data_IF_137901532444
#
_entry.id   IF_137901532444
#
_cell.length_a   1.000
_cell.length_b   1.000
_cell.length_c   1.000
_cell.angle_alpha   90.00
_cell.angle_beta   90.00
_cell.angle_gamma   90.00
#
_symmetry.space_group_name_H-M   'P 1'
#
loop_
_entity.id
_entity.type
_entity.pdbx_description
1 polymer ?
#
# COMPACT_ATOMS: atom_id res chain seq x y z
N UNK A 1 -9.80 16.74 -23.66
CA UNK A 1 -8.56 16.29 -23.67
C UNK A 1 -8.71 14.89 -23.43
N UNK A 2 -8.80 14.10 -22.11
CA UNK A 2 -9.16 12.73 -21.38
C UNK A 2 -10.24 12.12 -22.43
N UNK A 3 -11.66 12.81 -21.70
CA UNK A 3 -12.63 12.16 -22.65
C UNK A 3 -13.23 12.34 -24.06
N UNK A 4 -12.84 13.46 -23.91
CA UNK A 4 -13.14 14.30 -25.26
C UNK A 4 -12.50 14.33 -26.39
N UNK A 5 -11.39 13.69 -26.59
CA UNK A 5 -10.20 13.81 -27.47
C UNK A 5 -9.82 12.15 -27.76
N UNK A 6 -9.75 11.64 -26.13
CA UNK A 6 -8.78 9.85 -26.12
C UNK A 6 -9.93 9.26 -25.72
N UNK A 7 -11.16 9.51 -25.81
CA UNK A 7 -12.16 8.58 -25.76
C UNK A 7 -12.09 7.86 -24.25
N UNK A 8 -11.01 8.28 -23.74
CA UNK A 8 -11.30 7.43 -22.02
C UNK A 8 -12.66 7.72 -21.04
N UNK A 9 -12.78 6.40 -20.20
CA UNK A 9 -13.91 6.79 -19.52
C UNK A 9 -13.66 7.17 -18.01
N UNK A 10 -13.91 8.24 -17.79
CA UNK A 10 -13.81 8.89 -16.30
C UNK A 10 -14.14 7.69 -15.45
N UNK A 11 -13.56 7.54 -14.28
CA UNK A 11 -13.62 6.76 -13.12
C UNK A 11 -13.81 7.35 -12.05
N UNK A 12 -13.12 7.67 -11.21
CA UNK A 12 -12.80 8.17 -9.64
C UNK A 12 -12.28 9.33 -10.17
N UNK A 13 -12.17 10.48 -8.71
CA UNK A 13 -11.44 11.06 -8.81
C UNK A 13 -10.82 11.29 -7.01
N UNK A 14 -10.05 10.32 -7.04
CA UNK A 14 -9.21 9.76 -5.88
C UNK A 14 -8.40 11.32 -5.01
N UNK A 15 -8.41 11.44 -3.73
CA UNK A 15 -7.85 12.43 -2.81
C UNK A 15 -7.25 11.70 -2.31
N UNK A 16 -5.60 12.08 -2.29
CA UNK A 16 -4.17 12.14 -1.52
C UNK A 16 -4.12 12.74 -0.64
N UNK A 17 -4.93 12.56 0.48
CA UNK A 17 -4.39 13.33 1.52
C UNK A 17 -3.53 13.36 2.44
N UNK A 18 -2.54 14.38 2.81
CA UNK A 18 -1.10 14.30 3.52
C UNK A 18 -1.28 15.16 4.63
N UNK A 19 -1.04 14.87 5.85
CA UNK A 19 -0.65 15.88 6.91
C UNK A 19 0.32 17.32 6.87
N UNK A 20 1.47 16.90 6.53
CA UNK A 20 2.57 17.53 6.28
C UNK A 20 2.68 18.53 5.23
N UNK A 21 3.26 20.03 5.26
CA UNK A 21 3.36 20.67 3.99
C UNK A 21 3.48 21.53 4.07
N UNK A 22 3.30 22.80 3.31
CA UNK A 22 4.20 24.60 4.13
C UNK A 22 2.35 24.94 4.04
N UNK A 23 2.81 25.92 5.46
CA UNK A 23 1.18 26.45 5.64
C UNK A 23 1.36 28.22 5.31
N UNK A 24 -0.29 28.31 5.19
CA UNK A 24 -0.64 29.50 4.51
C UNK A 24 -0.82 30.41 5.93
N UNK A 25 -0.78 31.61 5.42
CA UNK A 25 -1.06 32.69 6.87
C UNK A 25 -2.28 33.48 6.29
N UNK A 26 -2.86 33.16 5.27
CA UNK A 26 -4.35 33.31 4.53
C UNK A 26 -4.98 32.29 3.98
N UNK A 27 -6.17 31.99 4.02
CA UNK A 27 -6.67 30.63 3.51
C UNK A 27 -6.41 29.12 3.89
N UNK A 28 -6.78 28.28 3.46
CA UNK A 28 -6.80 27.09 4.25
C UNK A 28 -5.19 26.76 2.91
N UNK A 29 -4.40 25.69 4.19
CA UNK A 29 -3.11 25.11 3.52
C UNK A 29 -3.46 23.81 2.78
N UNK A 30 -2.71 23.82 1.61
CA UNK A 30 -3.00 22.36 0.79
C UNK A 30 -2.60 21.37 1.55
N UNK A 31 -3.34 20.51 1.75
CA UNK A 31 -3.60 19.14 2.64
C UNK A 31 -3.80 17.77 1.53
N UNK A 32 -3.43 18.15 0.48
CA UNK A 32 -3.67 16.80 -0.50
C UNK A 32 -3.53 17.20 -2.02
N UNK A 33 -3.50 16.34 -3.00
CA UNK A 33 -3.15 16.05 -4.00
C UNK A 33 -4.10 15.22 -4.73
N UNK A 34 -4.48 15.40 -6.14
CA UNK A 34 -5.64 14.87 -6.74
C UNK A 34 -4.82 13.75 -7.47
N UNK A 35 -5.68 12.71 -7.95
CA UNK A 35 -5.72 11.57 -8.78
C UNK A 35 -6.56 11.41 -9.43
N UNK A 36 -6.57 11.85 -10.52
CA UNK A 36 -7.65 11.17 -11.40
C UNK A 36 -7.61 9.63 -12.37
N UNK A 37 -8.61 8.60 -12.06
CA UNK A 37 -8.25 7.68 -12.77
C UNK A 37 -9.56 7.74 -13.88
N UNK A 38 -8.55 7.36 -14.93
CA UNK A 38 -9.56 6.98 -16.14
C UNK A 38 -9.33 5.12 -16.62
N UNK A 39 -10.04 4.88 -17.28
CA UNK A 39 -10.33 3.55 -17.81
C UNK A 39 -10.44 4.07 -19.08
N UNK A 40 -10.13 2.46 -20.50
CA UNK A 40 -10.45 2.60 -22.14
C UNK A 40 -11.53 1.58 -21.99
N UNK A 41 -12.08 1.02 -21.43
CA UNK A 41 -13.64 0.78 -21.58
C UNK A 41 -14.09 0.48 -20.02
N UNK A 42 -15.15 0.92 -19.43
CA UNK A 42 -15.45 1.11 -18.03
C UNK A 42 -16.59 -0.18 -17.95
N UNK A 43 -16.37 -0.79 -18.40
CA UNK A 43 -17.10 -2.64 -17.87
C UNK A 43 -16.16 -3.33 -18.35
N UNK A 44 -15.04 -3.51 -19.45
CA UNK A 44 -13.84 -4.15 -19.12
C UNK A 44 -12.25 -3.72 -18.92
N UNK A 45 -12.21 -3.36 -17.28
CA UNK A 45 -10.51 -3.05 -16.93
C UNK A 45 -10.56 -3.59 -15.28
N UNK A 46 -9.44 -3.95 -15.19
CA UNK A 46 -8.92 -4.55 -13.88
C UNK A 46 -9.10 -3.84 -12.91
N UNK A 47 -9.94 -4.54 -11.82
CA UNK A 47 -9.84 -3.66 -10.23
C UNK A 47 -9.65 -4.84 -9.40
N UNK A 48 -8.70 -5.05 -8.64
CA UNK A 48 -8.36 -6.10 -7.58
C UNK A 48 -9.03 -5.05 -6.03
N UNK A 49 -10.15 -5.24 -5.85
CA UNK A 49 -10.66 -4.39 -5.01
C UNK A 49 -9.71 -4.91 -3.82
N UNK A 50 -10.19 -6.74 -3.81
CA UNK A 50 -9.42 -7.63 -2.42
C UNK A 50 -7.95 -7.49 -2.20
N UNK A 51 -7.51 -6.95 -3.27
CA UNK A 51 -5.61 -6.82 -3.02
C UNK A 51 -5.91 -5.02 -2.71
N UNK A 52 -6.09 -4.42 -2.51
CA UNK A 52 -6.43 -2.79 -1.62
C UNK A 52 -7.06 -2.62 -0.59
N UNK A 53 -7.87 -4.05 -0.07
CA UNK A 53 -9.00 -3.66 0.93
C UNK A 53 -8.38 -3.34 2.29
N UNK A 54 -8.88 -2.49 3.35
CA UNK A 54 -8.03 -2.15 4.29
C UNK A 54 -8.88 -2.97 5.36
N UNK A 55 -8.43 -3.53 6.53
CA UNK A 55 -8.95 -3.99 7.85
C UNK A 55 -9.91 -3.51 8.80
N UNK A 56 -10.95 -4.26 9.08
CA UNK A 56 -12.01 -3.75 9.50
C UNK A 56 -12.38 -2.90 10.39
N UNK A 57 -12.44 -1.45 11.24
CA UNK A 57 -12.36 -1.22 12.39
C UNK A 57 -13.24 -1.75 13.78
N UNK A 58 -14.40 -2.54 13.05
CA UNK A 58 -15.11 -2.46 13.96
C UNK A 58 -15.29 -4.57 13.09
N UNK A 59 -15.60 -5.61 13.95
CA UNK A 59 -16.30 -6.60 13.61
C UNK A 59 -17.62 -6.71 13.54
N UNK A 60 -18.76 -7.28 12.75
CA UNK A 60 -19.86 -7.43 12.14
C UNK A 60 -19.78 -8.40 11.43
N UNK A 61 -21.16 -9.17 11.88
CA UNK A 61 -21.40 -10.47 11.13
C UNK A 61 -21.83 -10.17 9.20
N UNK A 62 -21.93 -9.13 9.15
CA UNK A 62 -22.45 -8.25 8.04
C UNK A 62 -20.80 -8.11 7.36
N UNK A 63 -20.05 -7.96 7.69
CA UNK A 63 -18.99 -7.04 7.41
C UNK A 63 -18.20 -8.39 6.37
N UNK A 64 -17.57 -7.53 4.94
CA UNK A 64 -16.37 -8.92 4.35
C UNK A 64 -14.99 -9.00 5.21
N UNK A 65 -14.84 -10.07 5.54
CA UNK A 65 -13.87 -10.51 6.49
C UNK A 65 -12.38 -10.28 5.72
N UNK A 66 -12.51 -10.01 4.76
CA UNK A 66 -11.08 -9.76 3.68
C UNK A 66 -11.06 -8.14 3.57
N UNK A 67 -12.09 -7.41 4.31
CA UNK A 67 -11.41 -5.92 4.45
C UNK A 67 -12.64 -4.69 3.73
N UNK A 68 -12.28 -3.75 4.55
CA UNK A 68 -13.36 -3.14 3.32
C UNK A 68 -12.99 -1.85 2.28
N UNK A 69 -13.82 -1.94 1.42
CA UNK A 69 -12.90 -0.81 0.33
C UNK A 69 -12.29 0.65 0.86
N UNK A 70 -11.41 0.98 0.52
CA UNK A 70 -10.53 2.10 1.23
C UNK A 70 -10.90 3.04 0.78
N UNK A 71 -12.15 2.95 -0.05
CA UNK A 71 -12.74 4.67 -0.68
C UNK A 71 -11.50 5.40 -1.84
N UNK A 72 -12.13 6.55 -2.17
CA UNK A 72 -11.01 7.57 -2.90
C UNK A 72 -10.83 8.39 -1.92
N UNK A 73 -10.59 8.77 -0.33
CA UNK A 73 -10.12 9.29 -0.19
C UNK A 73 -8.62 8.43 0.83
N UNK A 74 -7.71 8.78 -0.12
CA UNK A 74 -6.13 8.10 0.52
C UNK A 74 -5.31 8.81 1.30
N UNK A 75 -4.70 9.02 2.51
CA UNK A 75 -3.64 8.81 3.59
C UNK A 75 -2.21 8.31 2.74
N UNK A 76 -1.66 8.99 3.09
CA UNK A 76 -0.14 8.53 2.32
C UNK A 76 0.86 9.48 3.31
N UNK A 77 1.65 9.73 3.85
CA UNK A 77 2.62 11.21 4.21
C UNK A 77 3.39 10.66 3.04
N UNK A 78 4.07 12.07 2.60
CA UNK A 78 5.07 12.31 1.85
C UNK A 78 6.62 11.42 2.54
N UNK A 79 7.49 11.37 1.47
CA UNK A 79 8.45 10.66 1.99
C UNK A 79 9.19 12.09 2.85
N UNK A 80 9.69 11.33 3.89
CA UNK A 80 9.94 12.26 5.01
C UNK A 80 11.52 12.34 4.52
N UNK A 81 12.40 13.71 5.27
CA UNK A 81 13.85 13.42 4.73
C UNK A 81 14.54 12.44 5.40
N UNK A 82 14.48 12.36 6.16
CA UNK A 82 14.94 10.94 7.17
C UNK A 82 14.68 10.08 6.54
N UNK A 83 13.84 9.43 5.32
CA UNK A 83 13.22 8.22 4.92
C UNK A 83 14.56 7.45 4.44
N UNK A 84 14.61 6.60 4.62
CA UNK A 84 16.18 4.99 4.05
C UNK A 84 16.12 4.98 2.62
N UNK A 85 14.67 5.00 2.58
CA UNK A 85 13.98 5.20 0.38
C UNK A 85 14.23 6.68 0.09
N UNK A 86 13.87 7.34 0.26
CA UNK A 86 14.45 8.95 0.11
C UNK A 86 15.87 8.60 -0.92
N UNK A 87 15.39 9.38 -2.16
CA UNK A 87 16.57 9.58 -3.30
C UNK A 87 16.69 11.13 -3.39
N UNK A 88 17.73 11.77 -3.51
CA UNK A 88 17.99 13.01 -4.34
C UNK A 88 16.97 13.87 -5.65
N UNK A 89 15.27 13.65 -5.34
CA UNK A 89 14.39 13.91 -5.88
C UNK A 89 13.82 14.58 -5.08
N UNK A 90 13.34 16.37 -5.95
CA UNK A 90 12.34 16.91 -5.47
C UNK A 90 11.05 16.43 -4.71
N UNK A 91 10.61 16.05 -5.78
CA UNK A 91 8.91 15.02 -5.54
C UNK A 91 8.85 14.08 -5.33
N UNK A 92 9.74 13.25 -4.89
CA UNK A 92 9.26 11.92 -4.70
C UNK A 92 8.04 11.48 -4.13
N UNK A 93 7.58 10.84 -4.93
CA UNK A 93 6.07 10.10 -4.65
C UNK A 93 6.42 8.70 -3.68
N UNK A 94 5.41 9.23 -2.32
CA UNK A 94 5.53 7.10 -1.45
C UNK A 94 5.20 5.83 -2.09
N UNK A 95 5.56 4.95 -2.08
CA UNK A 95 5.84 3.87 -2.48
C UNK A 95 4.30 3.10 -2.22
N UNK A 96 3.92 3.37 -1.14
CA UNK A 96 2.72 2.61 -0.90
C UNK A 96 1.18 3.18 -1.77
N UNK A 97 1.44 4.51 -1.98
CA UNK A 97 0.65 5.09 -3.12
C UNK A 97 0.96 4.30 -4.09
N UNK A 98 1.68 3.76 -4.66
CA UNK A 98 2.03 3.55 -6.09
C UNK A 98 1.78 1.69 -6.23
N UNK A 99 1.76 1.22 -5.36
CA UNK A 99 1.45 0.18 -4.67
C UNK A 99 -0.18 -0.34 -4.82
N UNK A 100 -1.15 0.81 -4.05
CA UNK A 100 -2.55 0.74 -4.38
C UNK A 100 -2.45 0.64 -5.31
N UNK A 101 -2.19 1.58 -6.37
CA UNK A 101 -2.30 1.92 -7.99
C UNK A 101 -1.93 0.62 -7.90
N UNK A 102 -0.75 0.04 -8.46
CA UNK A 102 -0.76 -0.91 -9.02
C UNK A 102 -1.35 -2.10 -8.88
N UNK A 103 -1.60 -2.38 -7.73
CA UNK A 103 -2.39 -3.84 -6.76
C UNK A 103 -4.01 -3.34 -7.22
N UNK A 104 -4.12 -2.35 -7.37
CA UNK A 104 -5.71 -2.09 -7.70
C UNK A 104 -5.95 -2.63 -9.30
N UNK A 105 -5.21 -1.79 -10.25
CA UNK A 105 -5.04 -1.29 -11.79
C UNK A 105 -4.63 -2.56 -12.91
N UNK A 106 -4.03 -4.28 -11.87
CA UNK A 106 -2.86 -4.80 -12.81
C UNK A 106 -2.84 -5.99 -12.19
N UNK A 107 -2.60 -6.61 -13.22
CA UNK A 107 -1.83 -8.41 -12.33
C UNK A 107 -1.24 -8.17 -12.56
N UNK A 108 -0.88 -9.59 -11.92
CA UNK A 108 1.25 -9.96 -12.08
C UNK A 108 1.45 -10.34 -13.37
N UNK A 109 2.61 -9.79 -13.95
CA UNK A 109 3.01 -9.92 -15.43
C UNK A 109 2.75 -8.79 -16.42
N UNK A 110 1.28 -7.72 -15.93
CA UNK A 110 1.23 -7.02 -16.32
C UNK A 110 2.08 -5.86 -17.00
N UNK A 111 2.29 -4.89 -17.59
CA UNK A 111 2.56 -3.76 -18.08
C UNK A 111 2.46 -2.31 -17.16
N UNK A 112 3.61 -1.88 -16.73
CA UNK A 112 2.86 -0.53 -16.49
C UNK A 112 3.91 0.82 -16.38
N UNK A 113 3.11 1.89 -17.18
CA UNK A 113 4.10 2.80 -17.96
C UNK A 113 3.76 4.19 -16.94
N UNK A 114 5.12 4.42 -16.34
CA UNK A 114 5.39 6.16 -16.16
C UNK A 114 5.96 6.78 -17.07
N UNK A 115 5.28 8.02 -17.61
CA UNK A 115 5.98 8.69 -18.54
C UNK A 115 6.88 9.81 -17.75
N UNK A 116 6.90 10.20 -16.95
CA UNK A 116 7.24 10.83 -16.03
C UNK A 116 8.54 10.52 -14.57
N UNK A 117 9.02 9.23 -15.08
CA UNK A 117 9.42 8.37 -13.56
C UNK A 117 10.55 8.89 -12.64
N UNK A 118 10.98 10.13 -12.97
CA UNK A 118 11.65 10.89 -11.65
C UNK A 118 12.67 9.70 -10.96
N UNK A 119 12.55 9.53 -9.85
CA UNK A 119 12.77 8.66 -8.78
C UNK A 119 12.63 7.32 -9.13
N UNK A 120 12.36 6.72 -9.75
CA UNK A 120 12.34 5.29 -9.68
C UNK A 120 10.76 4.71 -9.11
N UNK A 121 9.78 5.75 -8.60
CA UNK A 121 9.12 4.93 -7.67
C UNK A 121 7.73 3.57 -8.29
N UNK A 122 7.69 4.22 -9.34
CA UNK A 122 6.91 3.07 -9.70
C UNK A 122 7.69 2.01 -10.50
N UNK A 123 8.38 1.83 -10.91
CA UNK A 123 9.90 0.87 -11.32
C UNK A 123 10.16 0.11 -9.82
N UNK A 124 9.93 0.54 -9.19
CA UNK A 124 10.79 0.05 -7.80
C UNK A 124 9.02 -0.84 -7.37
N UNK A 125 8.28 -0.32 -7.45
CA UNK A 125 6.91 -1.09 -6.68
C UNK A 125 6.58 -2.05 -7.71
N UNK A 126 6.68 -1.78 -9.26
CA UNK A 126 6.67 -3.08 -10.19
C UNK A 126 7.46 -4.36 -9.86
N UNK A 127 8.89 -4.23 -9.63
CA UNK A 127 9.79 -4.83 -9.14
C UNK A 127 9.13 -5.75 -8.06
N UNK A 128 8.78 -5.38 -7.31
CA UNK A 128 7.78 -6.06 -5.75
C UNK A 128 6.86 -6.79 -6.08
N UNK A 129 6.12 -6.48 -7.38
CA UNK A 129 4.55 -6.96 -7.06
C UNK A 129 4.77 -7.61 -8.60
N UNK A 130 6.11 -8.34 -9.07
CA UNK A 130 6.18 -8.86 -10.33
C UNK A 130 5.22 -7.99 -11.55
N UNK A 131 5.36 -7.07 -11.72
CA UNK A 131 4.83 -6.28 -12.80
C UNK A 131 5.72 -5.86 -13.71
N UNK A 132 5.96 -5.43 -15.23
CA UNK A 132 6.72 -5.08 -16.11
C UNK A 132 6.67 -3.45 -15.77
N UNK A 133 7.82 -2.97 -15.32
CA UNK A 133 7.87 -1.46 -15.13
C UNK A 133 8.33 -0.76 -16.36
N UNK A 134 7.93 -0.11 -16.76
CA UNK A 134 8.03 0.85 -18.05
C UNK A 134 8.62 2.29 -17.76
N UNK A 135 9.42 2.96 -17.34
CA UNK A 135 9.32 4.24 -17.08
C UNK A 135 10.52 5.11 -18.49
N UNK A 136 9.57 6.32 -18.61
CA UNK A 136 10.74 7.34 -19.43
C UNK A 136 10.65 8.74 -18.44
N UNK A 137 11.82 8.93 -18.79
CA UNK A 137 12.68 10.02 -18.02
C UNK A 137 13.60 11.19 -19.12
N UNK A 138 13.21 12.29 -18.48
CA UNK A 138 14.38 13.02 -19.98
C UNK A 138 15.01 13.68 -19.16
N UNK A 139 15.63 13.55 -18.10
CA UNK A 139 16.44 14.35 -17.26
C UNK A 139 17.40 13.11 -16.99
N UNK A 140 18.87 12.89 -17.42
CA UNK A 140 19.75 11.34 -17.39
C UNK A 140 20.27 11.77 -16.25
N UNK A 141 20.22 12.52 -14.97
CA UNK A 141 20.49 12.51 -13.52
C UNK A 141 19.31 11.27 -13.20
N UNK A 142 18.02 11.39 -12.98
CA UNK A 142 17.37 10.93 -12.68
C UNK A 142 16.53 9.39 -13.65
N UNK A 143 17.59 9.07 -14.76
CA UNK A 143 17.95 7.88 -14.92
C UNK A 143 18.66 6.75 -13.99
N UNK A 144 19.74 7.68 -13.93
CA UNK A 144 20.72 7.13 -13.31
C UNK A 144 20.03 6.83 -11.97
N UNK A 145 19.70 7.74 -11.10
CA UNK A 145 18.92 7.73 -9.39
C UNK A 145 17.96 6.49 -9.89
N UNK A 146 16.89 6.63 -10.95
CA UNK A 146 16.20 5.13 -10.90
C UNK A 146 16.90 4.17 -11.24
N UNK A 147 17.71 4.34 -11.90
CA UNK A 147 19.08 2.45 -12.17
C UNK A 147 19.44 2.45 -11.13
N UNK A 148 20.13 2.98 -10.21
CA UNK A 148 21.06 3.00 -8.62
C UNK A 148 19.36 2.09 -7.86
N UNK A 149 18.26 2.69 -7.85
CA UNK A 149 17.03 2.74 -6.78
C UNK A 149 17.04 1.07 -7.03
N UNK A 150 17.00 0.64 -8.14
CA UNK A 150 16.18 -0.38 -8.63
C UNK A 150 17.70 -1.54 -8.42
N UNK A 151 18.83 -1.45 -8.36
CA UNK A 151 19.99 -2.00 -8.23
C UNK A 151 20.57 -2.36 -6.40
N UNK A 152 19.82 -1.87 -6.10
CA UNK A 152 19.66 -1.87 -4.25
C UNK A 152 18.71 -3.12 -3.94
N UNK A 153 19.28 -3.44 -2.71
CA UNK A 153 18.66 -4.48 -2.15
C UNK A 153 16.68 -4.23 -1.68
N UNK A 154 16.01 -4.55 -1.79
CA UNK A 154 14.30 -4.07 -1.11
C UNK A 154 14.34 -4.52 0.13
N UNK A 155 14.33 -3.24 1.29
CA UNK A 155 13.48 -3.61 2.59
C UNK A 155 12.61 -3.25 3.35
N UNK A 156 11.70 -3.78 2.45
CA UNK A 156 10.20 -2.96 2.92
C UNK A 156 9.88 -1.09 1.77
N UNK A 157 8.67 -0.98 1.75
CA UNK A 157 8.27 0.07 1.33
C UNK A 157 8.45 1.34 2.21
N UNK A 158 8.66 2.54 1.60
CA UNK A 158 8.89 3.42 2.60
C UNK A 158 7.54 3.90 3.16
N UNK A 159 6.47 3.67 2.99
CA UNK A 159 4.83 3.95 3.39
C UNK A 159 3.98 2.44 3.28
N UNK A 160 2.56 2.76 3.98
CA UNK A 160 1.69 1.99 3.71
C UNK A 160 0.55 3.07 4.34
N UNK A 161 -0.90 2.17 3.91
CA UNK A 161 -1.86 3.12 4.63
C UNK A 161 -1.91 2.59 6.22
N UNK A 162 -1.83 3.59 7.06
CA UNK A 162 -1.99 3.69 8.34
C UNK A 162 -3.36 3.20 8.56
N UNK A 163 -5.27 2.65 7.95
CA UNK A 163 -5.49 1.54 8.64
C UNK A 163 -5.06 0.59 8.17
N UNK A 164 -4.18 0.08 7.40
CA UNK A 164 -3.58 -1.69 7.31
C UNK A 164 -3.47 -2.22 8.69
N UNK A 165 -3.25 -1.07 9.68
CA UNK A 165 -2.46 -1.46 11.00
C UNK A 165 -3.88 -1.65 11.88
N UNK A 166 -5.00 -1.62 11.52
CA UNK A 166 -5.65 -1.75 12.13
C UNK A 166 -6.59 -2.69 12.54
N UNK A 167 -6.61 -2.89 14.43
CA UNK A 167 -7.18 -4.43 14.62
C UNK A 167 -8.58 -3.81 15.01
N UNK A 168 -9.52 -5.23 14.96
CA UNK A 168 -11.05 -4.54 15.14
C UNK A 168 -11.03 -4.54 16.87
N UNK A 169 -12.01 -3.30 17.19
CA UNK A 169 -11.97 -2.95 18.63
C UNK A 169 -13.15 -4.60 19.26
N UNK A 170 -13.77 -5.11 18.91
CA UNK A 170 -14.43 -5.70 19.23
C UNK A 170 -14.62 -7.24 18.98
N UNK A 171 -13.42 -7.70 18.75
CA UNK A 171 -12.98 -9.25 18.63
C UNK A 171 -13.23 -10.14 20.09
N UNK A 172 -13.64 -10.16 20.81
CA UNK A 172 -13.87 -10.30 22.05
C UNK A 172 -13.85 -12.48 21.96
N UNK A 173 -14.04 -13.02 20.86
CA UNK A 173 -13.65 -14.35 20.99
C UNK A 173 -12.43 -14.55 20.47
N UNK A 174 -12.28 -15.89 21.38
CA UNK A 174 -10.73 -16.48 20.80
C UNK A 174 -10.15 -16.97 19.42
N UNK A 175 -11.45 -17.92 19.04
CA UNK A 175 -11.00 -18.50 17.79
C UNK A 175 -11.08 -17.39 16.61
N UNK A 176 -11.92 -16.79 16.71
CA UNK A 176 -12.83 -15.14 15.52
C UNK A 176 -10.65 -14.61 15.43
N UNK A 177 -10.62 -14.29 16.92
CA UNK A 177 -9.26 -13.73 16.66
C UNK A 177 -7.91 -14.21 16.19
N UNK A 178 -7.87 -15.54 16.68
CA UNK A 178 -6.67 -15.63 15.82
C UNK A 178 -6.83 -16.29 14.18
N UNK A 179 -8.39 -17.07 13.81
CA UNK A 179 -8.26 -16.65 12.41
C UNK A 179 -7.77 -15.46 11.98
N UNK A 180 -8.41 -13.94 12.47
CA UNK A 180 -9.12 -12.41 11.67
C UNK A 180 -7.22 -12.46 11.60
N UNK A 181 -6.06 -12.63 13.28
CA UNK A 181 -5.16 -11.86 12.90
C UNK A 181 -3.79 -12.94 11.45
N UNK A 182 -4.29 -14.28 11.49
CA UNK A 182 -3.53 -15.05 10.59
C UNK A 182 -4.25 -14.27 9.45
N UNK A 183 -5.07 -14.25 9.22
CA UNK A 183 -5.73 -13.63 7.92
C UNK A 183 -5.09 -12.30 7.47
N UNK A 184 -5.35 -11.14 9.25
CA UNK A 184 -4.79 -9.82 8.53
C UNK A 184 -3.45 -9.70 7.73
N UNK A 185 -2.50 -11.14 8.39
CA UNK A 185 -1.17 -10.63 7.83
C UNK A 185 -1.19 -11.14 6.60
N UNK A 186 -2.02 -12.84 5.99
CA UNK A 186 -1.65 -13.23 4.80
C UNK A 186 -2.50 -11.82 3.69
N UNK A 187 -3.39 -11.28 4.03
CA UNK A 187 -4.23 -10.50 3.24
C UNK A 187 -3.83 -8.99 2.92
N UNK A 188 -3.39 -8.50 3.97
CA UNK A 188 -2.94 -7.09 4.52
C UNK A 188 -1.67 -7.00 4.11
N UNK A 189 -0.76 -7.44 4.78
CA UNK A 189 0.81 -7.51 4.75
C UNK A 189 1.63 -8.36 4.56
N UNK A 190 1.14 -9.06 3.16
CA UNK A 190 1.49 -9.24 2.11
C UNK A 190 2.20 -9.00 1.50
N UNK A 191 2.69 -7.72 1.23
CA UNK A 191 4.31 -6.99 0.67
C UNK A 191 4.60 -6.28 1.71
N UNK A 192 4.38 -6.32 3.01
CA UNK A 192 5.10 -5.35 3.79
C UNK A 192 5.37 -6.33 4.86
N UNK A 193 5.99 -7.84 4.88
CA UNK A 193 6.75 -8.26 6.55
C UNK A 193 7.03 -7.63 7.33
N UNK A 194 8.25 -6.39 6.89
CA UNK A 194 8.50 -5.50 7.91
C UNK A 194 7.57 -5.02 9.15
N UNK A 195 6.60 -5.19 8.54
CA UNK A 195 5.31 -4.75 9.50
C UNK A 195 5.04 -5.15 10.41
N UNK A 196 4.66 -6.69 10.13
CA UNK A 196 4.29 -7.61 11.07
C UNK A 196 4.98 -7.51 12.49
N UNK A 197 6.35 -8.09 12.95
CA UNK A 197 6.41 -7.25 14.38
C UNK A 197 5.43 -6.20 15.10
N UNK A 198 5.76 -5.31 14.60
CA UNK A 198 4.72 -4.33 15.21
C UNK A 198 3.53 -4.55 15.18
N UNK A 199 2.68 -5.07 14.31
CA UNK A 199 1.38 -5.51 14.31
C UNK A 199 1.03 -6.62 15.50
N UNK A 200 2.20 -7.96 15.59
CA UNK A 200 1.92 -8.58 16.90
C UNK A 200 2.32 -8.19 18.15
N UNK A 201 2.89 -7.01 18.09
CA UNK A 201 3.08 -6.11 19.28
C UNK A 201 1.77 -5.22 19.99
N UNK A 202 0.90 -4.91 18.79
CA UNK A 202 0.06 -4.16 18.98
C UNK A 202 -1.00 -4.89 19.22
N UNK A 203 -1.35 -6.48 18.44
CA UNK A 203 -2.53 -7.61 18.68
C UNK A 203 -2.33 -7.80 20.27
N UNK A 204 -0.64 -8.55 21.27
CA UNK A 204 -0.62 -8.41 22.16
C UNK A 204 -1.49 -7.49 23.09
N UNK A 205 -0.41 -5.94 22.59
CA UNK A 205 -1.04 -5.19 23.49
C UNK A 205 -2.44 -4.39 23.84
N UNK A 206 -3.29 -5.66 22.81
CA UNK A 206 -5.11 -4.70 22.33
C UNK A 206 -5.69 -6.09 23.09
N UNK A 207 -5.21 -7.50 22.59
CA UNK A 207 -5.74 -8.33 23.36
C UNK A 207 -5.27 -9.22 24.25
N UNK A 208 -4.20 -8.90 24.69
CA UNK A 208 -3.61 -9.73 25.82
C UNK A 208 -3.89 -10.41 26.84
N UNK A 209 -4.34 -9.65 27.49
CA UNK A 209 -5.31 -9.63 28.69
C UNK A 209 -6.63 -10.30 29.19
N UNK A 210 -7.14 -10.88 27.60
CA UNK A 210 -8.10 -11.15 27.73
C UNK A 210 -8.91 -12.71 27.98
N UNK A 211 -9.75 -12.84 28.73
CA UNK A 211 -9.38 -14.50 29.39
C UNK A 211 -9.63 -15.64 27.88
N UNK A 212 -9.29 -16.38 28.14
CA UNK A 212 -8.97 -17.32 26.92
C UNK A 212 -7.50 -16.93 25.99
N UNK A 213 -6.71 -16.18 26.30
CA UNK A 213 -5.43 -16.04 25.48
C UNK A 213 -3.83 -16.59 25.62
N UNK A 214 -4.28 -17.17 26.89
CA UNK A 214 -2.45 -18.22 27.23
C UNK A 214 -2.24 -19.53 26.53
N UNK A 215 -3.73 -19.50 25.17
CA UNK A 215 -2.46 -20.34 24.12
C UNK A 215 -3.06 -19.21 22.75
N UNK A 216 -2.89 -17.92 22.20
CA UNK A 216 -2.41 -17.57 20.87
C UNK A 216 -1.43 -18.19 20.61
N UNK A 217 -1.16 -18.99 19.64
CA UNK A 217 -0.11 -19.58 19.33
C UNK A 217 0.55 -18.79 18.19
N UNK A 218 1.50 -18.14 19.17
CA UNK A 218 2.33 -17.15 18.14
C UNK A 218 3.00 -17.48 17.04
N UNK A 219 2.18 -16.87 16.16
CA UNK A 219 3.00 -17.84 14.82
C UNK A 219 4.34 -18.51 14.51
N UNK A 220 3.99 -19.45 14.46
CA UNK A 220 5.54 -20.79 14.79
C UNK A 220 6.58 -19.87 14.25
N UNK A 221 7.66 -20.33 14.43
CA UNK A 221 8.89 -19.87 13.84
C UNK A 221 8.88 -20.26 12.30
N UNK A 222 8.03 -21.21 11.65
CA UNK A 222 7.72 -21.74 10.55
C UNK A 222 7.00 -20.58 9.48
N UNK A 223 5.99 -20.46 10.28
CA UNK A 223 4.86 -19.26 9.75
C UNK A 223 5.81 -18.05 9.41
N UNK A 224 6.73 -17.78 9.98
CA UNK A 224 7.69 -16.55 9.78
C UNK A 224 8.61 -16.74 8.73
N UNK A 225 9.33 -18.02 8.22
CA UNK A 225 10.37 -18.25 7.55
C UNK A 225 9.36 -18.96 5.98
N UNK A 226 7.96 -19.29 6.71
CA UNK A 226 6.91 -19.64 4.98
C UNK A 226 6.87 -18.35 4.17
N UNK A 227 6.83 -17.03 5.10
CA UNK A 227 6.00 -16.14 4.71
C UNK A 227 7.61 -14.88 4.34
N UNK A 228 8.51 -15.27 4.87
CA UNK A 228 9.52 -14.80 4.55
C UNK A 228 10.55 -15.49 3.48
N UNK A 229 10.61 -16.87 3.13
CA UNK A 229 11.26 -17.51 1.98
C UNK A 229 10.10 -17.31 0.81
N UNK A 230 8.85 -16.87 0.82
CA UNK A 230 8.17 -16.24 0.04
C UNK A 230 8.70 -14.91 -0.45
N UNK A 231 9.02 -13.87 0.31
CA UNK A 231 9.25 -12.35 -0.43
C UNK A 231 11.34 -12.75 -0.48
N UNK A 232 11.88 -13.96 -0.02
CA UNK A 232 13.37 -14.06 -0.39
C UNK A 232 13.53 -15.01 -1.63
N UNK A 233 12.81 -15.82 -2.17
CA UNK A 233 12.96 -16.90 -3.41
C UNK A 233 11.31 -16.00 -4.27
N UNK A 234 11.67 -14.87 -4.97
CA UNK A 234 11.51 -14.45 -6.08
C UNK A 234 12.24 -12.95 -6.94
#
# INVERSE_FOLDING_TARGET
IMEQELGMTFNSWITWHYTQGIGKTKGFSPRHDDILFFTKDPQKFTFNLDAIRIPQKYYRSVNNMRGANPGNVWEFSHVHYCSKNRKPHPTQKPEGLFERIILASSNEGDSVLDPFVGSGTLLRVCQQTNRNGIGIEINPEYIELAQERLNVPFHGFDSIDARMKRLPENLTDPHFREQYIENHIQWFLKNHPEEIPEILAEVQKKYGNTPGTEEIPFLSEQMFLDLGNCAAQQ
#
